data_IF_105683921823
#
_entry.id   IF_105683921823
#
_cell.length_a   1.000
_cell.length_b   1.000
_cell.length_c   1.000
_cell.angle_alpha   90.00
_cell.angle_beta   90.00
_cell.angle_gamma   90.00
#
_symmetry.space_group_name_H-M   'P 1'
#
loop_
_entity.id
_entity.type
_entity.pdbx_description
1 polymer ?
#
# COMPACT_ATOMS: atom_id res chain seq x y z
N UNK A 1 3.83 11.94 -10.57
CA UNK A 1 4.49 11.23 -10.25
C UNK A 1 3.93 9.61 -11.43
N UNK A 2 5.61 9.65 -11.79
CA UNK A 2 4.77 8.44 -13.24
C UNK A 2 4.85 7.14 -12.56
N UNK A 3 5.11 5.77 -13.03
CA UNK A 3 4.54 4.70 -12.12
C UNK A 3 6.19 3.94 -11.17
N UNK A 4 6.99 4.52 -11.84
CA UNK A 4 8.31 3.86 -11.13
C UNK A 4 8.69 5.07 -9.79
N UNK A 5 8.16 5.83 -10.00
CA UNK A 5 8.59 6.66 -8.93
C UNK A 5 7.35 6.45 -7.62
N UNK A 6 5.85 6.31 -8.31
CA UNK A 6 5.09 5.59 -6.96
C UNK A 6 5.89 4.48 -6.60
N UNK A 7 6.22 3.57 -7.35
CA UNK A 7 6.54 2.35 -6.99
C UNK A 7 8.22 2.58 -5.47
N UNK A 8 8.37 2.95 -6.27
CA UNK A 8 10.03 3.56 -5.41
C UNK A 8 9.65 4.35 -4.18
N UNK A 9 8.26 4.95 -4.18
CA UNK A 9 8.02 5.61 -2.28
C UNK A 9 7.26 4.77 -1.99
N UNK A 10 6.23 3.60 -2.49
CA UNK A 10 6.01 2.62 -1.96
C UNK A 10 6.96 1.83 -1.03
N UNK A 11 7.60 1.81 -2.00
CA UNK A 11 8.78 0.26 -0.84
C UNK A 11 9.88 0.76 -0.39
N UNK A 12 10.18 2.68 -0.21
CA UNK A 12 10.91 2.72 0.64
C UNK A 12 10.03 3.14 2.36
N UNK A 13 8.40 3.13 1.77
CA UNK A 13 8.04 3.72 3.14
C UNK A 13 7.61 2.28 3.66
N UNK A 14 7.76 1.17 2.78
CA UNK A 14 7.51 -0.46 3.54
C UNK A 14 8.65 -0.70 3.88
N UNK A 15 10.12 -0.50 3.80
CA UNK A 15 10.91 -0.86 3.79
C UNK A 15 11.72 -0.43 5.38
N UNK A 16 11.11 0.43 5.30
CA UNK A 16 11.76 1.73 6.40
C UNK A 16 11.31 1.59 7.96
N UNK A 17 10.45 0.55 8.16
CA UNK A 17 9.51 0.01 9.05
C UNK A 17 10.63 0.07 10.41
N UNK A 18 10.54 -0.07 11.81
CA UNK A 18 11.50 -0.12 12.73
C UNK A 18 10.56 -1.19 13.34
N UNK A 19 9.70 -1.20 13.71
CA UNK A 19 9.14 -2.66 14.34
C UNK A 19 8.38 -3.36 13.82
N UNK A 20 7.72 -3.05 12.42
CA UNK A 20 7.26 -3.80 11.81
C UNK A 20 8.19 -4.45 10.68
N UNK A 21 7.84 -5.81 9.87
CA UNK A 21 8.92 -6.35 8.91
C UNK A 21 7.95 -7.28 8.27
N UNK A 22 8.58 -6.55 6.94
CA UNK A 22 8.09 -7.15 5.41
C UNK A 22 8.89 -7.89 5.11
N UNK A 23 8.68 -8.99 4.42
CA UNK A 23 9.77 -10.56 4.72
C UNK A 23 9.81 -10.23 2.83
N UNK A 24 8.46 -9.70 2.47
CA UNK A 24 8.38 -9.52 1.08
C UNK A 24 7.77 -8.97 0.40
N UNK A 25 7.84 -8.18 -0.83
CA UNK A 25 7.14 -7.02 -1.30
C UNK A 25 7.12 -6.74 -2.56
N UNK A 26 6.11 -6.53 -3.25
CA UNK A 26 5.89 -6.83 -4.73
C UNK A 26 4.90 -5.40 -4.69
N UNK A 27 5.55 -4.69 -5.84
CA UNK A 27 4.30 -3.00 -6.19
C UNK A 27 4.07 -3.29 -7.50
N UNK A 28 3.10 -3.33 -8.11
CA UNK A 28 2.78 -3.57 -9.48
C UNK A 28 1.59 -1.96 -10.09
N UNK A 29 2.37 -0.91 -10.54
CA UNK A 29 2.39 0.11 -11.09
C UNK A 29 1.30 -0.53 -12.29
N UNK A 30 0.15 0.22 -12.42
CA UNK A 30 -0.97 -0.26 -13.91
C UNK A 30 -1.25 1.53 -14.36
N UNK A 31 -1.66 1.33 -15.22
CA UNK A 31 -2.29 3.02 -15.78
C UNK A 31 -3.60 3.06 -15.58
N UNK A 32 -4.57 1.70 -14.55
CA UNK A 32 -5.59 2.10 -13.65
C UNK A 32 -5.26 2.10 -12.34
N UNK A 33 -4.97 1.56 -11.74
CA UNK A 33 -4.31 1.51 -10.05
C UNK A 33 -2.78 0.18 -9.56
N UNK A 34 -2.56 0.74 -8.47
CA UNK A 34 -1.55 0.18 -8.09
C UNK A 34 -1.68 -0.99 -6.76
N UNK A 35 -1.24 -1.85 -7.08
CA UNK A 35 -1.44 -3.36 -6.97
C UNK A 35 -0.16 -3.57 -5.55
N UNK A 36 -0.34 -3.70 -4.33
CA UNK A 36 0.54 -4.27 -2.98
C UNK A 36 0.08 -5.42 -2.79
N UNK A 37 1.60 -6.08 -3.25
CA UNK A 37 1.17 -7.49 -1.72
C UNK A 37 2.55 -7.37 -0.97
N UNK A 38 2.25 -8.03 -0.02
CA UNK A 38 4.01 -8.20 0.66
C UNK A 38 3.07 -9.24 2.03
N UNK A 39 4.19 -9.69 2.38
CA UNK A 39 4.21 -10.47 3.85
C UNK A 39 4.91 -10.02 4.81
N UNK A 40 3.84 -9.75 5.66
CA UNK A 40 3.94 -8.70 6.93
C UNK A 40 3.78 -9.08 8.34
N UNK A 41 4.68 -9.14 9.49
CA UNK A 41 4.75 -9.80 10.22
C UNK A 41 4.27 -11.29 10.41
N UNK A 42 4.41 -11.86 9.23
CA UNK A 42 3.91 -13.44 9.17
C UNK A 42 2.57 -13.59 8.07
N UNK A 43 1.68 -12.39 7.97
CA UNK A 43 0.19 -12.56 7.26
C UNK A 43 0.67 -12.18 5.82
N UNK A 44 -0.21 -12.28 5.45
CA UNK A 44 -0.16 -11.77 3.52
C UNK A 44 -1.49 -10.60 3.70
N UNK A 45 -0.65 -9.58 3.28
CA UNK A 45 -1.72 -8.32 3.17
C UNK A 45 -1.35 -8.19 1.72
N UNK A 46 -2.54 -8.02 1.02
CA UNK A 46 -2.49 -7.06 -0.69
C UNK A 46 -3.82 -6.28 -0.60
N UNK A 47 -3.28 -4.87 -0.97
CA UNK A 47 -3.82 -3.59 -1.01
C UNK A 47 -4.07 -3.53 -3.19
N UNK A 48 -5.40 -3.18 -2.89
CA UNK A 48 -5.46 -2.32 -4.17
C UNK A 48 -5.45 -0.78 -4.18
N UNK A 49 -5.10 0.22 -4.58
CA UNK A 49 -4.53 1.66 -4.48
C UNK A 49 -5.60 2.20 -6.14
N UNK A 50 -6.65 2.89 -5.73
CA UNK A 50 -7.48 3.75 -6.97
C UNK A 50 -6.83 5.44 -7.05
N UNK A 51 -6.25 6.00 -8.04
CA UNK A 51 -6.12 7.19 -7.81
C UNK A 51 -6.96 7.86 -7.87
N UNK A 52 -7.37 8.97 -7.40
CA UNK A 52 -8.74 9.89 -7.45
C UNK A 52 -8.19 11.47 -6.89
N UNK A 53 -9.77 12.20 -6.86
CA UNK A 53 -9.46 13.44 -6.37
C UNK A 53 -9.05 13.93 -5.04
N UNK A 54 -9.19 12.75 -4.28
CA UNK A 54 -9.07 13.10 -2.61
C UNK A 54 -7.39 12.50 -2.54
N UNK A 55 -7.09 12.05 -3.70
CA UNK A 55 -5.80 11.28 -2.96
C UNK A 55 -5.69 9.38 -3.45
N UNK A 56 -5.75 8.56 -2.66
CA UNK A 56 -5.86 6.95 -3.45
C UNK A 56 -7.45 6.43 -2.72
N UNK A 57 -7.89 5.72 -3.10
CA UNK A 57 -8.83 4.91 -2.44
C UNK A 57 -8.27 2.94 -2.33
N UNK A 58 -8.15 3.11 -0.97
CA UNK A 58 -7.59 1.33 -0.86
C UNK A 58 -8.24 0.97 -0.70
N UNK A 59 -8.49 -0.38 -0.88
CA UNK A 59 -8.99 -1.61 -1.03
C UNK A 59 -7.95 -2.39 -0.69
N UNK A 60 -8.66 -3.41 0.70
CA UNK A 60 -8.16 -4.33 1.66
C UNK A 60 -8.69 -5.63 0.62
N UNK A 61 -7.39 -6.51 -0.32
CA UNK A 61 -8.10 -7.23 -1.26
C UNK A 61 -7.99 -8.85 -0.81
N UNK A 62 -7.62 -8.81 0.64
CA UNK A 62 -7.93 -10.10 1.48
C UNK A 62 -8.82 -9.93 2.36
N UNK A 63 -9.49 -8.90 2.58
CA UNK A 63 -10.72 -8.64 3.89
C UNK A 63 -11.78 -7.89 3.14
N UNK A 64 -12.57 -9.23 2.58
CA UNK A 64 -14.06 -8.53 1.95
C UNK A 64 -15.24 -7.78 2.77
N UNK A 65 -14.59 -7.94 3.73
CA UNK A 65 -15.68 -7.14 5.08
C UNK A 65 -15.34 -5.51 4.86
N UNK A 66 -13.59 -5.47 5.25
CA UNK A 66 -13.48 -4.07 4.95
C UNK A 66 -13.83 -3.19 3.95
N UNK A 67 -14.23 -2.15 4.11
CA UNK A 67 -14.52 -1.02 3.51
C UNK A 67 -13.59 -0.58 2.75
N UNK A 68 -13.64 0.01 1.83
CA UNK A 68 -12.14 0.85 1.54
C UNK A 68 -12.01 2.43 2.02
N UNK A 69 -10.68 2.56 2.20
CA UNK A 69 -9.86 3.38 3.00
C UNK A 69 -9.77 4.56 1.66
N UNK A 70 -10.21 5.55 2.65
CA UNK A 70 -9.70 6.84 1.38
C UNK A 70 -8.17 7.57 2.95
N UNK A 71 -7.01 7.59 1.71
CA UNK A 71 -6.27 8.46 1.91
C UNK A 71 -5.21 9.32 1.49
N UNK A 72 -4.84 10.27 1.57
CA UNK A 72 -4.24 11.45 1.06
C UNK A 72 -3.17 11.09 -0.06
N UNK A 73 -2.50 11.17 0.65
CA UNK A 73 -0.52 10.68 0.02
C UNK A 73 -0.45 9.41 0.49
N UNK A 74 0.50 8.54 0.41
CA UNK A 74 1.04 6.85 0.18
C UNK A 74 2.15 6.92 1.42
N UNK A 75 2.51 8.30 2.09
CA UNK A 75 2.87 8.03 2.96
C UNK A 75 1.56 7.62 4.16
N UNK A 76 0.82 7.96 4.11
CA UNK A 76 -0.13 7.71 4.83
C UNK A 76 -0.85 6.03 5.24
N UNK A 77 -0.52 5.38 4.02
CA UNK A 77 -0.35 3.79 4.41
C UNK A 77 0.12 3.06 5.46
N UNK A 78 1.36 4.50 5.92
CA UNK A 78 1.99 3.07 7.09
C UNK A 78 0.85 3.42 8.24
N UNK A 79 -0.14 4.64 8.46
CA UNK A 79 -0.92 4.85 9.48
C UNK A 79 -2.47 3.94 9.46
N UNK A 80 -2.81 3.64 7.72
CA UNK A 80 -3.93 2.87 7.44
C UNK A 80 -3.63 1.14 7.78
N UNK A 81 -2.53 0.92 7.12
CA UNK A 81 -1.81 -0.43 8.22
C UNK A 81 -1.17 -0.79 9.53
N UNK A 82 -1.41 0.46 10.53
CA UNK A 82 -1.17 0.73 11.60
C UNK A 82 0.23 -0.64 12.29
N UNK A 83 1.22 0.11 10.89
CA UNK A 83 2.59 -0.34 11.34
C UNK A 83 3.74 0.81 11.47
N UNK A 84 5.17 0.30 12.07
CA UNK A 84 5.87 1.72 12.33
C UNK A 84 7.32 1.37 11.92
#
# INVERSE_FOLDING_TARGET
>A
MDAAQTEETIRSLLTDLKEDKVESLLVQCADWGINVRMFLNGDVVELDLMKNYEGYEVTFVDDRDKQPAQIDELPDLIQLLQVS
#
